data_IF_366365597390
#
_entry.id   IF_366365597390
#
_cell.length_a   1.000
_cell.length_b   1.000
_cell.length_c   1.000
_cell.angle_alpha   90.00
_cell.angle_beta   90.00
_cell.angle_gamma   90.00
#
_symmetry.space_group_name_H-M   'P 1'
#
loop_
_entity.id
_entity.type
_entity.pdbx_description
1 polymer ?
#
# COMPACT_ATOMS: atom_id res chain seq x y z
N UNK A 1 -8.24 25.90 4.44
CA UNK A 1 -6.29 25.71 4.66
C UNK A 1 -7.05 24.45 5.03
N UNK A 2 -6.13 23.24 3.86
CA UNK A 2 -5.93 22.41 4.27
C UNK A 2 -4.22 22.23 4.81
N UNK A 3 -4.06 21.23 6.16
CA UNK A 3 -2.46 21.18 6.66
C UNK A 3 -2.03 19.74 6.01
N UNK A 4 -1.19 19.81 5.60
CA UNK A 4 -0.54 18.48 5.18
C UNK A 4 -0.28 17.95 6.85
N UNK A 5 -0.61 16.59 6.61
CA UNK A 5 -0.65 16.05 7.63
C UNK A 5 0.26 14.88 7.67
N UNK A 6 0.95 14.27 8.98
CA UNK A 6 2.41 12.74 8.61
C UNK A 6 1.69 12.21 9.53
N UNK A 7 1.09 10.79 8.11
CA UNK A 7 0.78 9.35 8.99
C UNK A 7 1.53 7.88 8.81
N UNK A 8 1.62 6.85 9.60
CA UNK A 8 2.52 6.11 9.69
C UNK A 8 1.70 4.80 9.49
N UNK A 9 1.92 4.13 8.56
CA UNK A 9 0.96 3.06 8.47
C UNK A 9 1.93 1.87 8.59
N UNK A 10 1.50 1.38 9.85
CA UNK A 10 2.14 -0.06 10.12
C UNK A 10 1.93 -1.41 9.99
N UNK A 11 2.14 -2.41 9.55
CA UNK A 11 1.89 -3.85 8.87
C UNK A 11 2.86 -4.78 9.37
N UNK A 12 2.70 -5.97 8.45
CA UNK A 12 3.44 -7.19 9.03
C UNK A 12 4.08 -7.59 7.21
N UNK A 13 5.05 -7.75 7.00
CA UNK A 13 5.46 -8.42 5.86
C UNK A 13 6.01 -9.95 6.15
N UNK A 14 5.63 -10.88 5.33
CA UNK A 14 5.81 -12.12 5.91
C UNK A 14 5.70 -12.64 7.37
N UNK A 15 5.03 -11.63 8.15
CA UNK A 15 5.32 -12.05 9.74
C UNK A 15 6.10 -10.59 10.04
N UNK A 16 7.13 -10.20 9.69
CA UNK A 16 8.04 -9.40 10.37
C UNK A 16 6.95 -7.80 10.01
N UNK A 17 7.14 -6.69 11.70
CA UNK A 17 6.52 -5.56 11.60
C UNK A 17 7.30 -4.74 10.94
N UNK A 18 7.01 -3.93 10.00
CA UNK A 18 7.00 -3.14 9.24
C UNK A 18 6.64 -1.72 9.14
N UNK A 19 6.73 -0.54 8.92
CA UNK A 19 6.19 1.16 8.79
C UNK A 19 6.54 1.80 7.59
N UNK A 20 5.54 2.13 7.10
CA UNK A 20 5.98 3.24 6.53
C UNK A 20 5.32 4.48 6.47
N UNK A 21 6.09 5.55 6.40
CA UNK A 21 5.57 7.09 6.57
C UNK A 21 5.13 7.63 5.16
N UNK A 22 4.01 8.30 5.54
CA UNK A 22 3.29 9.48 4.13
C UNK A 22 2.80 10.05 4.42
N UNK A 23 2.60 11.74 3.81
CA UNK A 23 2.28 12.86 3.91
C UNK A 23 0.60 13.02 3.31
N UNK A 24 -0.31 13.59 4.02
CA UNK A 24 -1.58 13.49 3.11
C UNK A 24 -2.21 14.60 3.64
N UNK A 25 -2.90 15.33 2.78
CA UNK A 25 -4.62 16.55 3.49
C UNK A 25 -5.56 16.08 4.31
N UNK A 26 -5.61 14.34 4.26
CA UNK A 26 -6.54 13.95 4.29
C UNK A 26 -6.38 12.16 4.69
N UNK A 27 -7.21 11.42 6.25
CA UNK A 27 -6.48 10.54 6.61
C UNK A 27 -7.01 9.76 5.36
N UNK A 28 -5.53 9.04 5.36
CA UNK A 28 -5.42 7.52 4.29
C UNK A 28 -6.44 6.65 4.33
N UNK A 29 -7.16 5.89 3.49
CA UNK A 29 -8.54 4.73 3.91
C UNK A 29 -7.15 3.53 3.30
N UNK A 30 -7.90 2.63 3.61
CA UNK A 30 -6.77 1.12 3.65
C UNK A 30 -6.34 1.13 2.14
N UNK A 31 -7.31 1.21 1.00
CA UNK A 31 -6.35 1.09 0.05
C UNK A 31 -5.73 2.43 -0.60
N UNK A 32 -5.68 3.28 -0.39
CA UNK A 32 -4.20 4.20 -0.20
C UNK A 32 -2.96 3.66 0.19
N UNK A 33 -3.54 3.09 1.63
CA UNK A 33 -2.00 2.46 2.68
C UNK A 33 -2.00 1.19 1.78
N UNK A 34 -2.69 0.87 1.30
CA UNK A 34 -2.34 -0.63 0.67
C UNK A 34 -1.29 -0.47 -0.56
N UNK A 35 -1.65 0.21 -1.73
CA UNK A 35 -0.96 1.13 -3.03
C UNK A 35 0.29 1.47 -2.40
N UNK A 36 0.21 2.26 -0.92
CA UNK A 36 1.85 3.08 -0.92
C UNK A 36 2.68 2.21 -0.24
N UNK A 37 2.19 1.25 0.38
CA UNK A 37 2.68 -0.46 0.81
C UNK A 37 3.41 -1.23 -0.61
N UNK A 38 2.65 -1.03 -1.64
CA UNK A 38 3.13 -2.19 -2.74
C UNK A 38 3.79 -1.27 -3.76
N UNK A 39 3.96 -0.28 -3.80
CA UNK A 39 4.95 1.36 -4.01
C UNK A 39 6.49 0.87 -3.49
N UNK A 40 6.20 0.72 -2.51
CA UNK A 40 7.36 0.97 -1.43
C UNK A 40 8.07 -0.50 -1.33
N UNK A 41 7.81 -1.34 -1.86
CA UNK A 41 8.26 -2.57 -1.88
C UNK A 41 8.33 -3.01 -3.37
N UNK A 42 7.86 -2.48 -4.37
CA UNK A 42 7.83 -3.25 -6.01
C UNK A 42 8.55 -1.99 -6.43
N UNK A 43 9.89 -1.99 -6.82
CA UNK A 43 11.07 -1.29 -7.34
C UNK A 43 10.48 -1.13 -8.56
N UNK A 44 9.92 -1.61 -9.48
CA UNK A 44 9.47 -1.64 -10.88
C UNK A 44 7.74 -1.98 -10.47
N UNK A 45 6.87 -1.39 -10.85
CA UNK A 45 5.38 -1.44 -10.72
C UNK A 45 5.42 -1.34 -12.58
N UNK A 46 5.75 -3.16 -12.50
CA UNK A 46 5.31 -3.45 -13.49
C UNK A 46 3.55 -3.79 -13.91
N UNK A 47 3.07 -2.61 -14.56
CA UNK A 47 1.55 -2.71 -14.56
C UNK A 47 1.77 -4.55 -15.67
N UNK A 48 0.94 -5.18 -15.26
CA UNK A 48 1.20 -6.53 -16.29
C UNK A 48 0.36 -5.86 -17.16
N UNK A 49 0.43 -5.29 -18.47
CA UNK A 49 -0.29 -4.92 -19.05
C UNK A 49 -0.93 -6.22 -20.12
N UNK A 50 -1.30 -7.01 -19.03
CA UNK A 50 -2.14 -8.30 -19.94
C UNK A 50 -2.60 -7.29 -21.39
N UNK A 51 -2.54 -8.31 -22.53
CA UNK A 51 -2.92 -7.52 -23.31
C UNK A 51 -4.13 -6.88 -23.61
N UNK A 52 -4.72 -5.64 -24.30
CA UNK A 52 -6.74 -5.59 -24.18
C UNK A 52 -7.06 -6.90 -24.66
N UNK A 53 -7.03 -8.12 -24.81
CA UNK A 53 -7.76 -9.21 -25.45
C UNK A 53 -6.80 -10.48 -24.40
N UNK A 54 -6.15 -10.14 -23.67
CA UNK A 54 -6.23 -11.39 -22.37
C UNK A 54 -7.15 -11.52 -21.58
N UNK A 55 -7.85 -12.33 -20.78
CA UNK A 55 -7.83 -12.14 -19.85
C UNK A 55 -7.14 -12.06 -18.44
N UNK A 56 -7.39 -11.22 -17.74
CA UNK A 56 -6.77 -10.85 -16.15
C UNK A 56 -6.13 -11.96 -15.64
N UNK A 57 -5.09 -12.16 -15.88
CA UNK A 57 -4.64 -14.08 -15.35
C UNK A 57 -4.52 -13.40 -14.08
N UNK A 58 -3.94 -12.29 -13.41
CA UNK A 58 -3.43 -11.88 -11.99
C UNK A 58 -4.82 -10.70 -11.19
N UNK A 59 -5.50 -11.25 -10.25
CA UNK A 59 -6.20 -10.22 -9.47
C UNK A 59 -5.71 -8.79 -9.20
N UNK A 60 -6.49 -8.02 -8.66
CA UNK A 60 -6.19 -6.95 -7.83
C UNK A 60 -4.96 -6.81 -7.01
N UNK A 61 -4.64 -5.39 -6.73
CA UNK A 61 -3.68 -5.12 -5.88
C UNK A 61 -3.63 -5.60 -4.57
N UNK A 62 -4.83 -6.27 -4.08
CA UNK A 62 -4.82 -7.26 -2.65
C UNK A 62 -4.23 -8.38 -3.08
N UNK A 63 -4.18 -9.24 -4.57
CA UNK A 63 -3.48 -10.23 -4.48
C UNK A 63 -2.02 -10.20 -4.46
N UNK A 64 -1.44 -9.24 -5.28
CA UNK A 64 -0.32 -8.94 -4.63
C UNK A 64 0.17 -8.59 -3.15
N UNK A 65 -0.60 -8.17 -2.50
CA UNK A 65 -0.16 -7.45 -0.77
C UNK A 65 -0.30 -8.89 -0.08
N UNK A 66 -0.99 -9.98 -0.67
CA UNK A 66 -1.23 -11.49 -0.25
C UNK A 66 -0.10 -12.34 -1.08
N UNK A 67 0.70 -12.33 -1.85
CA UNK A 67 1.94 -12.54 -2.09
C UNK A 67 2.97 -11.67 -1.59
N UNK A 68 3.32 -10.71 -1.60
CA UNK A 68 4.18 -9.95 -0.41
C UNK A 68 3.96 -10.45 1.27
N UNK A 69 2.95 -11.21 1.44
CA UNK A 69 2.49 -11.67 2.64
C UNK A 69 2.65 -10.37 3.51
N UNK A 70 1.66 -9.40 2.86
CA UNK A 70 0.92 -8.02 3.90
C UNK A 70 0.20 -8.47 5.04
N UNK A 71 0.24 -7.64 6.08
CA UNK A 71 -1.09 -8.03 6.95
C UNK A 71 -1.18 -7.29 8.04
N UNK A 72 -2.36 -7.00 8.75
CA UNK A 72 -2.19 -6.12 9.96
C UNK A 72 -2.11 -4.86 9.76
N UNK A 73 -2.34 -4.53 8.42
CA UNK A 73 -2.49 -2.87 8.38
C UNK A 73 -3.40 -2.18 9.00
N UNK A 74 -2.42 -0.96 9.79
CA UNK A 74 -3.26 -0.20 10.55
C UNK A 74 -2.40 1.34 10.55
N UNK A 75 -2.92 2.16 10.44
CA UNK A 75 -2.63 3.60 10.10
C UNK A 75 -3.01 4.65 11.55
N UNK A 76 -2.09 5.49 11.73
CA UNK A 76 -1.54 6.33 12.82
C UNK A 76 -1.31 7.75 12.46
N UNK A 77 -2.05 9.00 12.55
CA UNK A 77 -1.64 10.20 12.81
C UNK A 77 -0.30 10.16 13.45
N UNK A 78 0.70 11.05 12.78
CA UNK A 78 2.10 11.02 13.18
C UNK A 78 1.98 12.19 14.19
N UNK A 79 1.77 12.43 15.56
CA UNK A 79 1.85 13.72 17.12
C UNK A 79 2.66 13.86 16.69
N UNK A 80 3.23 15.24 16.66
CA UNK A 80 4.46 15.57 17.23
C UNK A 80 4.31 15.54 18.59
#
# INVERSE_FOLDING_TARGET
MTDLKRYRIHYRLNGEPASLLISSFEVPGLEQAELEILLHHVREPRAAVDAPWENPIRPSEASRLTELGVSDIQIEEERH
#
